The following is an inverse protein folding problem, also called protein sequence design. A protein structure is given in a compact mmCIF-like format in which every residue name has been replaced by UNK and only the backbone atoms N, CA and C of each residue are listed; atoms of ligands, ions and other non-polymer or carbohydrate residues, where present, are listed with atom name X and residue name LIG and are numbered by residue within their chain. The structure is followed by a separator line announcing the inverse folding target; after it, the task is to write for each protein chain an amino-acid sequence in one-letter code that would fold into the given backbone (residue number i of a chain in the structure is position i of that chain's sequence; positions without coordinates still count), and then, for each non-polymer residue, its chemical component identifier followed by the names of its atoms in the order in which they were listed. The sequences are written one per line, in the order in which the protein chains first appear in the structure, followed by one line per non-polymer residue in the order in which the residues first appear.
data_IF_861451321562
#
_entry.id   IF_861451321562
#
_cell.length_a   1.000
_cell.length_b   1.000
_cell.length_c   1.000
_cell.angle_alpha   90.00
_cell.angle_beta   90.00
_cell.angle_gamma   90.00
#
_symmetry.space_group_name_H-M   'P 1'
#
loop_
_entity.id
_entity.type
_entity.pdbx_description
1 polymer ?
#
# COMPACT_ATOMS: atom_id res chain seq x y z
N UNK A 1 -2.47 20.46 3.36
CA UNK A 1 -1.39 20.87 4.47
C UNK A 1 -1.53 20.27 5.73
N UNK A 2 -0.29 19.55 5.88
CA UNK A 2 0.15 18.48 6.78
C UNK A 2 -0.61 18.66 8.67
N UNK A 3 -0.64 20.25 8.87
CA UNK A 3 -0.84 20.81 9.68
C UNK A 3 0.33 20.86 11.21
N UNK A 4 1.46 21.13 9.63
CA UNK A 4 2.32 21.60 10.67
C UNK A 4 3.19 23.07 9.89
N UNK A 5 4.39 22.92 10.80
CA UNK A 5 4.98 24.60 10.18
C UNK A 5 6.51 23.68 9.44
N UNK A 6 6.66 24.60 8.69
CA UNK A 6 7.71 24.02 7.51
C UNK A 6 9.16 23.82 8.81
N UNK A 7 9.52 24.21 9.70
CA UNK A 7 10.73 24.56 10.35
C UNK A 7 10.58 22.91 10.92
N UNK A 8 9.13 22.27 11.15
CA UNK A 8 8.95 21.16 11.79
C UNK A 8 9.63 20.06 10.92
N UNK A 9 8.93 19.99 9.74
CA UNK A 9 8.96 19.06 8.60
C UNK A 9 10.45 18.77 8.81
N UNK A 10 11.38 19.88 8.35
CA UNK A 10 12.36 19.59 8.33
C UNK A 10 12.99 19.12 9.20
N UNK A 11 12.75 19.43 10.51
CA UNK A 11 13.53 18.46 11.78
C UNK A 11 13.25 17.28 11.75
N UNK A 12 11.99 16.30 11.14
CA UNK A 12 11.98 15.49 10.82
C UNK A 12 12.64 14.50 9.77
N UNK A 13 12.84 15.41 8.43
CA UNK A 13 13.91 14.77 7.86
C UNK A 13 15.15 14.82 7.99
N UNK A 14 15.68 15.35 9.31
CA UNK A 14 17.08 15.49 9.91
C UNK A 14 16.94 14.46 10.88
N UNK A 15 16.24 13.61 11.53
CA UNK A 15 15.89 13.05 12.30
C UNK A 15 16.38 13.29 13.96
N UNK A 16 16.39 14.84 14.26
CA UNK A 16 16.57 15.67 15.00
C UNK A 16 15.38 15.38 16.14
N UNK A 17 13.88 14.94 15.18
CA UNK A 17 12.97 14.68 16.37
C UNK A 17 11.52 13.60 15.02
N UNK A 18 10.87 12.70 16.04
CA UNK A 18 10.19 11.58 15.65
C UNK A 18 9.06 12.26 15.49
N UNK A 19 8.24 12.28 14.18
CA UNK A 19 6.77 12.72 14.26
C UNK A 19 6.21 11.98 14.70
N UNK A 20 4.87 11.99 15.35
CA UNK A 20 3.54 11.22 16.49
C UNK A 20 3.12 10.50 14.79
N UNK A 21 2.38 9.39 15.45
CA UNK A 21 1.79 8.20 14.65
C UNK A 21 0.90 9.06 13.87
N UNK A 22 -0.11 10.27 14.57
CA UNK A 22 -0.65 11.17 13.89
C UNK A 22 -0.41 11.76 12.52
N UNK A 23 0.95 12.58 12.94
CA UNK A 23 1.64 13.23 11.81
C UNK A 23 1.83 12.44 10.74
N UNK A 24 2.74 11.14 11.04
CA UNK A 24 3.49 10.35 10.05
C UNK A 24 2.10 10.05 9.04
N UNK A 25 0.79 9.69 9.73
CA UNK A 25 -0.33 9.07 8.87
C UNK A 25 -0.49 9.97 8.24
N UNK A 26 -0.67 11.70 8.69
CA UNK A 26 -1.25 12.71 7.37
C UNK A 26 -0.09 12.73 6.31
N UNK A 27 1.54 12.60 6.96
CA UNK A 27 2.31 12.56 5.97
C UNK A 27 1.97 11.53 4.74
N UNK A 28 2.04 10.33 5.02
CA UNK A 28 1.56 9.56 4.27
C UNK A 28 0.28 9.80 3.02
N UNK A 29 -0.57 9.75 3.71
CA UNK A 29 -1.34 10.68 2.74
C UNK A 29 -1.91 11.75 2.06
N UNK A 30 -1.14 12.33 2.61
CA UNK A 30 -0.75 13.53 1.60
C UNK A 30 0.72 13.43 0.28
N UNK A 31 1.19 12.54 0.86
CA UNK A 31 2.35 11.79 -0.31
C UNK A 31 1.39 10.68 -1.04
N UNK A 32 0.44 10.19 -1.16
CA UNK A 32 -0.26 9.36 -1.55
C UNK A 32 0.51 7.72 -1.54
N UNK A 33 1.37 7.42 0.05
CA UNK A 33 1.83 6.28 -0.22
C UNK A 33 1.46 5.86 1.08
N UNK A 34 1.45 4.13 1.64
CA UNK A 34 1.77 3.67 2.46
C UNK A 34 2.19 4.01 3.63
N UNK A 35 1.97 4.35 5.29
CA UNK A 35 3.03 4.45 6.33
C UNK A 35 4.00 3.75 6.80
N UNK A 36 3.97 2.24 6.47
CA UNK A 36 5.17 1.27 6.39
C UNK A 36 5.96 1.37 4.95
N UNK A 37 5.34 2.04 3.96
CA UNK A 37 6.57 2.67 2.76
C UNK A 37 7.47 4.00 3.30
N UNK A 38 6.65 4.61 3.96
CA UNK A 38 6.90 6.00 4.47
C UNK A 38 7.82 5.63 5.86
N UNK A 39 7.66 4.48 6.54
CA UNK A 39 8.55 4.06 7.52
C UNK A 39 9.80 3.43 7.19
N UNK A 40 9.96 2.95 5.68
CA UNK A 40 10.99 2.32 5.34
C UNK A 40 11.00 0.38 5.40
N UNK A 41 9.66 0.30 6.13
CA UNK A 41 9.48 -0.91 6.76
C UNK A 41 9.17 -2.07 5.42
N UNK A 42 8.84 -1.48 4.43
CA UNK A 42 8.47 -2.12 2.73
C UNK A 42 9.06 -1.02 1.88
N UNK A 43 9.78 -1.47 0.74
CA UNK A 43 10.12 -1.29 -0.67
C UNK A 43 9.16 -0.99 -1.60
N UNK A 44 7.76 -1.95 -1.78
CA UNK A 44 6.91 -2.06 -1.97
C UNK A 44 5.88 -0.81 -2.11
N UNK A 45 5.85 0.30 -2.66
CA UNK A 45 4.84 1.15 -2.75
C UNK A 45 3.39 0.20 -2.94
N UNK A 46 2.95 0.45 -2.74
CA UNK A 46 1.01 -0.03 -2.50
C UNK A 46 0.30 0.95 -3.67
N UNK A 47 0.15 -0.09 -4.60
CA UNK A 47 -0.77 0.66 -5.75
C UNK A 47 -2.08 0.97 -5.26
N UNK A 48 -2.24 2.07 -5.05
CA UNK A 48 -3.97 2.53 -4.94
C UNK A 48 -5.25 1.95 -5.06
N UNK A 49 -4.87 1.81 -6.52
CA UNK A 49 -5.88 1.20 -7.35
C UNK A 49 -5.78 -0.09 -6.96
N UNK A 50 -5.02 -1.39 -6.83
CA UNK A 50 -4.76 -2.73 -6.50
C UNK A 50 -5.77 -2.94 -5.01
N UNK A 51 -5.19 -1.97 -4.11
CA UNK A 51 -5.66 -2.14 -2.90
C UNK A 51 -7.54 -1.79 -2.91
N UNK A 52 -8.13 -0.91 -3.55
CA UNK A 52 -9.72 -0.92 -3.60
C UNK A 52 -10.05 -1.81 -4.36
N UNK A 53 -9.50 -2.64 -4.95
CA UNK A 53 -10.08 -3.63 -5.75
C UNK A 53 -10.11 -4.88 -4.88
N UNK A 54 -9.40 -4.60 -3.68
CA UNK A 54 -8.92 -5.62 -2.81
C UNK A 54 -9.57 -5.70 -1.55
N UNK A 55 -10.11 -4.22 -1.40
CA UNK A 55 -10.78 -3.63 -0.39
C UNK A 55 -12.44 -4.40 -0.95
N UNK A 56 -13.18 -4.06 -2.11
CA UNK A 56 -14.21 -4.14 -2.96
C UNK A 56 -14.49 -5.78 -2.53
N UNK A 57 -13.26 -6.79 -3.39
CA UNK A 57 -13.26 -8.11 -3.26
C UNK A 57 -13.77 -8.73 -1.49
N UNK A 58 -12.96 -7.76 -0.75
CA UNK A 58 -12.94 -8.68 0.21
C UNK A 58 -14.97 -8.24 1.07
N UNK A 59 -15.65 -6.90 0.30
CA UNK A 59 -16.80 -6.87 0.69
C UNK A 59 -17.78 -7.38 0.54
N UNK A 60 -17.97 -8.33 -0.74
CA UNK A 60 -18.92 -8.80 -1.62
C UNK A 60 -19.08 -10.03 -0.61
N UNK A 61 -20.40 -10.80 -1.39
CA UNK A 61 -20.94 -11.96 -0.96
C UNK A 61 -19.70 -13.02 -0.71
N UNK A 62 -19.74 -14.04 0.44
CA UNK A 62 -18.99 -15.10 0.28
C UNK A 62 -18.44 -16.10 -1.55
N UNK A 63 -19.90 -16.11 -1.59
CA UNK A 63 -20.06 -17.10 -2.85
C UNK A 63 -19.10 -16.23 -4.14
N UNK A 64 -19.60 -15.05 -4.35
CA UNK A 64 -18.75 -14.47 -5.13
C UNK A 64 -17.02 -13.68 -5.15
N UNK A 65 -17.23 -13.65 -4.05
CA UNK A 65 -15.87 -13.55 -2.98
C UNK A 65 -14.67 -14.92 -3.56
N UNK A 66 -15.42 -16.12 -3.34
CA UNK A 66 -14.59 -17.47 -3.69
C UNK A 66 -14.32 -17.08 -5.10
N UNK A 67 -15.38 -17.27 -6.01
CA UNK A 67 -15.68 -17.39 -7.50
C UNK A 67 -14.36 -16.47 -7.85
N UNK A 68 -14.10 -15.28 -7.79
CA UNK A 68 -13.75 -14.26 -7.84
C UNK A 68 -11.71 -14.35 -7.94
N UNK A 69 -11.77 -15.14 -6.34
CA UNK A 69 -10.30 -15.25 -5.50
C UNK A 69 -9.72 -16.59 -6.46
N UNK A 70 -10.67 -17.63 -7.09
CA UNK A 70 -10.36 -18.76 -7.69
C UNK A 70 -9.69 -18.40 -9.02
N UNK A 71 -10.83 -17.90 -9.84
CA UNK A 71 -10.18 -17.05 -11.09
C UNK A 71 -8.82 -16.26 -11.10
N UNK A 72 -8.64 -15.74 -10.36
CA UNK A 72 -7.54 -14.62 -9.65
C UNK A 72 -6.28 -15.48 -9.77
N UNK A 73 -6.44 -16.90 -8.78
CA UNK A 73 -5.54 -17.47 -8.55
C UNK A 73 -5.10 -18.01 -9.49
N UNK A 74 -6.01 -18.80 -10.62
CA UNK A 74 -5.74 -19.17 -11.25
C UNK A 74 -4.82 -18.47 -12.85
N UNK A 75 -5.40 -17.32 -13.00
CA UNK A 75 -4.74 -16.14 -13.93
C UNK A 75 -3.26 -15.99 -13.06
N UNK A 76 -2.63 -15.57 -11.89
CA UNK A 76 -1.85 -15.75 -11.21
C UNK A 76 -0.93 -16.57 -11.58
N UNK A 77 -1.35 -18.41 -11.55
CA UNK A 77 -0.55 -18.91 -11.71
C UNK A 77 0.10 -19.37 -13.27
N UNK A 78 -1.05 -18.94 -13.77
CA UNK A 78 -0.50 -19.13 -15.29
C UNK A 78 0.57 -17.96 -15.88
N UNK A 79 0.54 -16.56 -15.36
CA UNK A 79 1.96 -15.91 -14.95
C UNK A 79 2.93 -16.43 -14.87
N UNK A 80 3.01 -17.05 -13.71
CA UNK A 80 3.63 -17.64 -12.78
C UNK A 80 4.82 -18.58 -13.32
N UNK A 81 3.49 -19.60 -13.95
CA UNK A 81 3.87 -20.68 -14.87
C UNK A 81 5.27 -19.97 -16.52
N UNK A 82 4.47 -18.68 -17.26
CA UNK A 82 5.02 -18.90 -18.09
C UNK A 82 6.35 -17.81 -17.30
N UNK A 83 6.44 -17.17 -16.36
CA UNK A 83 7.69 -16.77 -15.96
C UNK A 83 8.99 -17.67 -15.79
N UNK A 84 8.47 -18.91 -15.09
CA UNK A 84 9.34 -19.85 -14.72
C UNK A 84 9.96 -20.67 -15.66
N UNK A 85 9.10 -21.21 -16.62
CA UNK A 85 9.54 -21.41 -17.97
C UNK A 85 9.12 -21.25 -19.43
N UNK A 86 9.15 -19.86 -19.82
CA UNK A 86 9.28 -19.38 -20.52
C UNK A 86 10.59 -18.73 -21.23
N UNK A 87 11.55 -19.29 -20.58
CA UNK A 87 13.34 -19.24 -21.09
C UNK A 87 13.64 -20.03 -22.15
#
# INVERSE_FOLDING_TARGET
MVGTISVTIGRYERDEIKPSIDIATKIADALGVSLDYLTGKTNVELDNSIIKRVVEIQSLPDEDKKHILYALDGLLQNVRTKLAFGK
#
